data_IF_089963943469
#
_entry.id   IF_089963943469
#
_cell.length_a   1.000
_cell.length_b   1.000
_cell.length_c   1.000
_cell.angle_alpha   90.00
_cell.angle_beta   90.00
_cell.angle_gamma   90.00
#
_symmetry.space_group_name_H-M   'P 1'
#
loop_
_entity.id
_entity.type
_entity.pdbx_description
1 polymer ?
#
# COMPACT_ATOMS: atom_id res chain seq x y z
N UNK A 1 5.31 -0.99 -0.28
CA UNK A 1 5.63 -0.66 -1.12
C UNK A 1 5.00 0.89 -1.21
N UNK A 2 5.87 1.54 -1.45
CA UNK A 2 5.88 3.10 -1.61
C UNK A 2 6.67 4.09 -0.25
N UNK A 3 7.91 3.18 0.26
CA UNK A 3 7.74 3.23 1.66
C UNK A 3 8.05 4.74 1.88
N UNK A 4 8.38 5.52 1.26
CA UNK A 4 8.69 6.72 1.72
C UNK A 4 10.58 6.76 2.33
N UNK A 5 10.22 7.58 3.55
CA UNK A 5 11.05 7.77 4.57
C UNK A 5 11.01 6.43 5.14
N UNK A 6 10.25 5.25 5.29
CA UNK A 6 10.49 4.20 6.05
C UNK A 6 9.56 4.26 7.09
N UNK A 7 8.93 4.63 7.59
CA UNK A 7 8.18 4.78 8.51
C UNK A 7 7.19 3.17 9.24
N UNK A 8 6.79 2.81 8.37
CA UNK A 8 6.00 1.67 8.35
C UNK A 8 7.22 0.59 8.24
N UNK A 9 8.01 0.47 7.59
CA UNK A 9 9.07 -0.50 7.23
C UNK A 9 9.89 -0.63 8.92
N UNK A 10 10.62 0.89 9.04
CA UNK A 10 11.03 0.56 10.51
C UNK A 10 10.23 -0.20 11.67
N UNK A 11 8.78 0.22 11.95
CA UNK A 11 7.92 -0.37 12.80
C UNK A 11 7.67 -1.78 12.47
N UNK A 12 7.39 -2.40 11.16
CA UNK A 12 7.40 -3.66 11.16
C UNK A 12 8.76 -4.78 11.18
N UNK A 13 9.96 -4.10 11.07
CA UNK A 13 11.01 -4.68 11.43
C UNK A 13 11.24 -4.27 13.10
N UNK A 14 11.14 -3.28 13.91
CA UNK A 14 11.25 -3.19 15.24
C UNK A 14 10.14 -4.25 15.66
N UNK A 15 9.31 -4.90 15.28
CA UNK A 15 8.07 -6.25 15.67
C UNK A 15 8.60 -7.44 14.94
N UNK A 16 9.66 -7.34 14.65
CA UNK A 16 10.13 -9.04 14.15
C UNK A 16 10.45 -9.14 12.89
N UNK A 17 9.55 -9.18 12.26
CA UNK A 17 9.47 -8.95 10.73
C UNK A 17 10.35 -8.72 9.62
N UNK A 18 11.01 -9.47 9.14
CA UNK A 18 11.70 -9.69 7.67
C UNK A 18 11.13 -8.58 6.88
N UNK A 19 11.51 -7.56 6.47
CA UNK A 19 10.72 -6.46 5.66
C UNK A 19 11.80 -6.45 4.84
N UNK A 20 10.85 -6.31 2.89
CA UNK A 20 11.45 -5.59 1.82
C UNK A 20 10.57 -4.49 1.27
N UNK A 21 11.15 -3.56 1.44
CA UNK A 21 10.51 -1.97 1.37
C UNK A 21 11.43 -1.46 -0.37
N UNK A 22 10.22 -0.84 -0.76
CA UNK A 22 10.78 -0.67 -2.15
C UNK A 22 9.99 0.99 -2.37
N UNK A 23 10.76 1.85 -2.98
CA UNK A 23 10.93 3.16 -3.17
C UNK A 23 11.53 3.57 -4.22
N UNK A 24 11.19 4.68 -4.80
CA UNK A 24 11.72 5.54 -5.76
C UNK A 24 12.78 6.32 -5.00
N UNK A 25 12.55 6.96 -4.69
CA UNK A 25 13.41 7.81 -3.76
C UNK A 25 14.18 6.88 -2.14
N UNK A 26 15.81 7.28 -2.53
CA UNK A 26 16.44 6.53 -0.97
C UNK A 26 15.93 7.19 0.19
N UNK A 27 15.65 6.26 0.92
CA UNK A 27 15.15 6.90 2.22
C UNK A 27 16.53 7.35 3.43
N UNK A 28 16.46 8.34 4.12
CA UNK A 28 17.87 8.40 5.07
C UNK A 28 18.11 8.00 5.55
N UNK A 29 17.56 7.36 6.54
CA UNK A 29 17.41 6.33 7.31
C UNK A 29 16.80 4.89 7.19
N UNK A 30 17.66 3.92 6.70
CA UNK A 30 16.89 2.32 7.04
C UNK A 30 17.98 1.70 7.84
N UNK A 31 17.37 1.42 8.95
CA UNK A 31 18.20 0.67 9.70
C UNK A 31 17.64 -0.95 9.83
N UNK A 32 18.30 -2.02 10.23
CA UNK A 32 18.66 -3.09 10.63
C UNK A 32 17.37 -3.99 10.45
N UNK A 33 17.51 -5.20 9.18
CA UNK A 33 16.65 -5.84 8.80
C UNK A 33 15.70 -5.64 7.77
N UNK A 34 15.81 -4.87 7.30
CA UNK A 34 14.92 -3.69 5.93
C UNK A 34 15.93 -3.45 5.16
N UNK A 35 15.46 -4.69 3.85
CA UNK A 35 16.12 -4.97 2.40
C UNK A 35 15.67 -4.21 1.69
N UNK A 36 16.09 -3.02 1.13
CA UNK A 36 15.40 -1.54 -0.01
C UNK A 36 15.86 -1.84 -1.22
N UNK A 37 14.57 -1.27 -1.57
CA UNK A 37 14.79 -1.60 -3.05
C UNK A 37 14.84 -0.26 -3.91
N UNK A 38 15.74 0.73 -4.28
CA UNK A 38 15.74 1.43 -5.16
C UNK A 38 15.01 1.02 -6.58
N UNK A 39 13.62 1.38 -7.15
CA UNK A 39 13.41 1.78 -7.87
C UNK A 39 11.77 2.51 -8.42
N UNK A 40 11.80 3.01 -9.47
CA UNK A 40 10.29 3.37 -10.20
C UNK A 40 9.75 2.29 -10.41
N UNK A 41 8.86 1.76 -9.84
CA UNK A 41 7.50 0.76 -9.68
C UNK A 41 6.46 1.55 -10.75
N UNK A 42 6.11 2.72 -11.21
CA UNK A 42 5.21 3.49 -12.00
C UNK A 42 5.40 2.83 -13.55
N UNK A 43 7.06 3.32 -13.96
CA UNK A 43 7.22 3.41 -15.64
C UNK A 43 8.37 2.37 -15.57
N UNK A 44 8.73 1.71 -14.14
CA UNK A 44 9.82 0.41 -14.37
C UNK A 44 9.02 -0.67 -14.16
N UNK A 45 9.74 -1.72 -14.23
CA UNK A 45 9.04 -3.44 -13.80
C UNK A 45 9.12 -3.85 -12.35
N UNK A 46 8.04 -4.50 -12.32
CA UNK A 46 7.82 -4.87 -10.40
C UNK A 46 9.26 -5.47 -10.28
N UNK A 47 10.02 -4.95 -9.14
CA UNK A 47 11.27 -5.60 -9.09
C UNK A 47 11.56 -6.79 -8.37
N UNK A 48 10.36 -6.96 -7.77
CA UNK A 48 10.22 -8.80 -7.18
C UNK A 48 10.06 -9.83 -7.96
N UNK A 49 9.70 -9.54 -9.23
CA UNK A 49 9.41 -10.96 -10.26
C UNK A 49 8.64 -11.65 -8.97
N UNK A 50 8.43 -12.65 -9.81
CA UNK A 50 7.78 -13.63 -9.00
C UNK A 50 8.05 -13.72 -7.42
N UNK A 51 8.33 -13.42 -6.91
CA UNK A 51 8.62 -13.35 -5.01
C UNK A 51 7.31 -12.99 -4.52
N UNK A 52 6.84 -13.64 -3.28
CA UNK A 52 5.75 -13.68 -2.90
C UNK A 52 6.27 -13.43 -1.10
N UNK A 53 5.20 -12.70 -0.35
CA UNK A 53 5.50 -12.24 0.67
C UNK A 53 3.78 -12.60 1.55
N UNK A 54 4.67 -12.54 2.73
CA UNK A 54 3.30 -12.93 4.22
C UNK A 54 2.52 -11.72 4.52
N UNK A 55 2.76 -10.71 3.69
CA UNK A 55 2.45 -9.37 3.82
C UNK A 55 2.41 -8.40 2.68
N UNK A 56 1.28 -7.56 2.36
CA UNK A 56 2.03 -6.59 1.53
C UNK A 56 1.31 -5.22 2.21
N UNK A 57 1.99 -4.20 2.25
CA UNK A 57 1.46 -3.54 2.52
C UNK A 57 1.47 -2.01 1.70
N UNK A 58 0.50 -0.94 1.78
CA UNK A 58 0.28 -0.05 1.00
C UNK A 58 -0.41 1.22 1.31
N UNK A 59 0.73 2.36 1.67
CA UNK A 59 -0.17 3.62 2.57
C UNK A 59 0.01 4.51 1.66
N UNK A 60 -0.87 5.64 1.65
CA UNK A 60 -1.16 7.15 0.94
C UNK A 60 0.04 6.41 -0.76
N UNK A 61 -0.52 5.53 -1.28
CA UNK A 61 -0.10 5.57 -2.51
C UNK A 61 -1.10 5.15 -3.42
N UNK A 62 -1.52 5.94 -4.54
CA UNK A 62 -2.11 4.72 -5.84
C UNK A 62 -1.47 5.17 -7.20
N UNK A 63 -1.24 3.83 -7.85
CA UNK A 63 -0.61 3.39 -9.09
C UNK A 63 -1.70 2.53 -9.73
N UNK A 64 -2.91 2.79 -9.91
CA UNK A 64 -3.53 1.29 -10.63
C UNK A 64 -3.08 0.16 -11.45
N UNK A 65 -2.02 0.41 -12.10
CA UNK A 65 -1.22 -0.42 -13.21
C UNK A 65 -0.50 -1.61 -12.19
N UNK A 66 -0.79 -0.89 -10.94
CA UNK A 66 0.32 -2.35 -9.85
C UNK A 66 -0.37 -2.57 -9.36
N UNK A 67 -1.71 -3.00 -9.20
CA UNK A 67 -3.01 -3.99 -8.31
C UNK A 67 -2.50 -5.46 -8.88
N UNK A 68 -2.29 -6.14 -10.05
CA UNK A 68 -1.96 -7.32 -10.56
C UNK A 68 -1.15 -7.80 -9.70
N UNK A 69 -0.25 -6.87 -9.61
CA UNK A 69 1.38 -7.03 -9.43
C UNK A 69 1.34 -7.38 -7.79
N UNK A 70 0.59 -6.27 -7.11
CA UNK A 70 0.72 -6.46 -5.59
C UNK A 70 -0.66 -7.55 -5.59
N UNK A 71 -1.05 -8.10 -5.95
CA UNK A 71 -2.23 -9.22 -5.59
C UNK A 71 -1.13 -10.10 -5.57
N UNK A 72 -0.61 -10.56 -7.01
CA UNK A 72 0.90 -11.81 -6.92
C UNK A 72 1.34 -11.53 -6.17
N UNK A 73 1.91 -11.08 -5.36
CA UNK A 73 2.95 -10.61 -4.44
C UNK A 73 2.74 -10.49 -2.91
N UNK A 74 1.39 -11.20 -2.99
CA UNK A 74 0.88 -11.70 -1.71
C UNK A 74 0.73 -13.38 -1.60
N UNK A 75 1.28 -14.15 -0.96
CA UNK A 75 1.30 -15.58 -0.96
C UNK A 75 -0.08 -15.91 -0.76
N UNK A 76 -0.37 -17.48 -0.65
CA UNK A 76 -1.19 -18.09 -0.17
C UNK A 76 -1.09 -17.85 1.17
N UNK A 77 -2.59 -17.71 1.81
CA UNK A 77 -2.49 -17.35 3.29
C UNK A 77 -2.26 -16.01 3.61
N UNK A 78 -1.91 -15.43 2.70
CA UNK A 78 -0.65 -14.32 3.40
C UNK A 78 -2.04 -13.06 2.89
N UNK A 79 -1.36 -11.77 3.25
CA UNK A 79 -2.25 -10.45 3.72
C UNK A 79 -1.81 -9.12 2.83
N UNK A 80 -2.61 -8.43 2.08
CA UNK A 80 -2.78 -7.01 1.99
C UNK A 80 -3.84 -6.17 2.80
N UNK A 81 -2.81 -5.11 2.71
CA UNK A 81 -3.47 -4.06 3.79
C UNK A 81 -2.64 -2.88 2.88
N UNK A 82 -3.73 -2.34 2.50
CA UNK A 82 -3.90 -1.20 1.40
C UNK A 82 -4.82 -0.39 2.47
N UNK A 83 -3.97 1.55 2.20
CA UNK A 83 -4.96 2.37 2.74
C UNK A 83 -4.54 3.47 1.75
N UNK A 84 -5.21 3.96 1.41
CA UNK A 84 -4.72 5.22 1.15
C UNK A 84 -6.26 6.43 0.39
N UNK A 85 -6.12 7.48 -0.34
CA UNK A 85 -7.02 8.62 -0.12
C UNK A 85 -8.52 8.48 -1.36
N UNK A 86 -9.50 8.44 -0.89
CA UNK A 86 -10.83 8.45 -2.08
C UNK A 86 -11.03 9.83 -2.06
N UNK A 87 -12.21 9.68 -3.03
CA UNK A 87 -13.03 10.35 -3.60
C UNK A 87 -13.56 11.81 -2.22
N UNK A 88 -13.62 12.54 -2.12
CA UNK A 88 -13.94 13.30 -1.61
C UNK A 88 -12.89 14.26 -0.38
N UNK A 89 -11.49 13.38 -1.04
CA UNK A 89 -10.71 14.31 -0.21
C UNK A 89 -10.19 15.64 -1.13
N UNK A 90 -10.47 15.74 -1.86
CA UNK A 90 -10.45 17.35 -2.37
C UNK A 90 -10.78 18.68 -1.55
N UNK A 91 -12.02 18.16 -0.28
CA UNK A 91 -12.83 19.11 0.46
C UNK A 91 -11.75 19.28 1.52
N UNK A 92 -10.56 18.43 1.76
CA UNK A 92 -9.38 18.56 3.06
C UNK A 92 -8.49 18.96 2.78
N UNK A 93 -8.06 18.94 1.22
CA UNK A 93 -6.54 18.99 1.05
C UNK A 93 -5.77 18.41 -0.39
N UNK A 94 -4.67 17.89 -0.43
CA UNK A 94 -4.35 16.88 -1.18
C UNK A 94 -4.08 15.47 -0.69
N UNK A 95 -4.11 14.55 -1.50
CA UNK A 95 -4.33 13.93 -3.15
C UNK A 95 -5.93 15.25 -3.39
N UNK A 96 -5.85 15.54 -4.29
CA UNK A 96 -6.87 16.26 -4.87
C UNK A 96 -7.44 15.84 -5.90
N UNK A 97 -6.56 15.22 -7.16
CA UNK A 97 -6.63 14.98 -8.21
C UNK A 97 -7.45 13.81 -8.65
N UNK A 98 -8.13 13.05 -9.23
CA UNK A 98 -8.89 11.81 -9.28
C UNK A 98 -8.38 10.94 -9.85
N UNK A 99 -7.01 10.98 -10.36
CA UNK A 99 -5.86 9.54 -10.50
C UNK A 99 -5.43 8.77 -9.59
N UNK A 100 -5.68 10.35 -8.26
CA UNK A 100 -4.93 9.59 -7.11
C UNK A 100 -6.14 9.72 -6.10
N UNK A 101 -7.15 9.45 -6.35
CA UNK A 101 -8.20 9.30 -5.45
C UNK A 101 -9.06 8.10 -5.49
N UNK A 102 -9.36 7.03 -4.79
CA UNK A 102 -10.01 5.78 -5.38
C UNK A 102 -11.56 6.01 -5.27
N UNK A 103 -12.32 5.22 -6.28
CA UNK A 103 -13.94 5.16 -6.23
C UNK A 103 -14.25 4.94 -5.13
N UNK A 104 -15.59 4.99 -4.85
CA UNK A 104 -16.25 4.01 -3.77
C UNK A 104 -16.32 2.39 -4.03
N UNK A 105 -15.85 1.90 -3.21
CA UNK A 105 -15.51 0.68 -3.56
C UNK A 105 -14.60 -0.02 -4.12
N UNK A 106 -13.36 0.79 -4.61
CA UNK A 106 -12.42 0.13 -5.39
C UNK A 106 -11.79 -1.03 -4.39
N UNK A 107 -11.65 -0.44 -3.65
CA UNK A 107 -10.56 -1.97 -2.86
C UNK A 107 -11.19 -3.09 -2.53
N UNK A 108 -12.52 -2.82 -2.88
CA UNK A 108 -13.29 -4.63 -2.48
C UNK A 108 -13.02 -4.86 -4.06
N UNK A 109 -13.26 -4.39 -5.39
CA UNK A 109 -13.25 -4.26 -6.70
C UNK A 109 -11.95 -5.09 -7.30
N UNK A 110 -10.69 -4.72 -6.44
CA UNK A 110 -9.70 -5.10 -6.29
C UNK A 110 -9.26 -6.43 -5.90
N UNK A 111 -9.81 -6.83 -4.68
CA UNK A 111 -9.59 -7.88 -4.40
C UNK A 111 -10.73 -9.05 -4.50
N UNK A 112 -11.15 -8.79 -5.46
CA UNK A 112 -12.93 -9.16 -5.60
C UNK A 112 -12.53 -11.00 -6.47
N UNK A 113 -13.00 -12.10 -6.22
CA UNK A 113 -12.65 -13.30 -6.61
C UNK A 113 -11.09 -14.09 -6.17
N UNK A 114 -9.88 -12.80 -6.05
CA UNK A 114 -8.88 -13.55 -5.22
C UNK A 114 -8.31 -13.45 -3.91
N UNK A 115 -9.14 -12.27 -2.92
CA UNK A 115 -8.77 -12.21 -1.48
C UNK A 115 -10.31 -12.33 -0.80
N UNK A 116 -10.20 -12.99 0.83
CA UNK A 116 -11.30 -12.76 1.19
C UNK A 116 -11.01 -11.06 2.24
N UNK A 117 -12.19 -10.77 2.33
CA UNK A 117 -11.90 -9.36 2.69
C UNK A 117 -12.46 -9.79 4.39
N UNK A 118 -11.17 -9.58 4.89
CA UNK A 118 -10.98 -9.20 6.42
C UNK A 118 -11.50 -8.06 7.30
N UNK A 119 -11.30 -6.71 6.94
CA UNK A 119 -12.18 -5.60 6.95
C UNK A 119 -12.17 -4.54 6.10
N UNK A 120 -12.96 -3.58 5.92
CA UNK A 120 -12.95 -2.35 4.84
C UNK A 120 -13.42 -1.45 5.37
N UNK A 121 -12.82 -0.19 5.31
CA UNK A 121 -13.58 1.20 5.79
C UNK A 121 -13.37 1.81 4.62
N UNK A 122 -14.58 3.06 4.37
CA UNK A 122 -14.44 4.23 3.28
C UNK A 122 -15.21 5.06 4.26
N UNK A 123 -14.38 6.52 4.21
CA UNK A 123 -15.00 7.45 5.54
C UNK A 123 -14.35 8.50 5.44
N UNK A 124 -15.09 9.64 6.38
CA UNK A 124 -13.86 10.50 6.79
C UNK A 124 -12.69 9.91 8.00
N UNK A 125 -11.54 10.57 8.06
CA UNK A 125 -10.70 10.10 9.32
C UNK A 125 -10.62 11.80 9.54
N UNK A 126 -10.42 11.84 10.64
CA UNK A 126 -10.02 12.91 11.49
C UNK A 126 -8.41 13.44 11.83
N UNK A 127 -7.65 11.79 12.50
CA UNK A 127 -6.35 11.80 12.35
C UNK A 127 -5.59 11.33 11.11
N UNK A 128 -4.11 11.47 10.91
CA UNK A 128 -3.79 12.49 11.85
C UNK A 128 -4.07 14.21 11.02
N UNK A 129 -5.02 14.28 10.51
CA UNK A 129 -5.58 15.38 9.73
C UNK A 129 -6.58 15.09 9.30
N UNK A 130 -7.88 16.10 9.12
CA UNK A 130 -8.91 15.11 8.36
C UNK A 130 -9.00 14.87 6.84
N UNK A 131 -9.45 13.78 6.89
CA UNK A 131 -9.44 12.93 5.18
C UNK A 131 -10.25 11.94 4.76
N UNK A 132 -10.66 12.04 3.61
CA UNK A 132 -11.07 10.62 2.78
C UNK A 132 -10.32 9.57 2.46
N UNK A 133 -10.49 8.34 3.23
CA UNK A 133 -9.60 7.51 2.92
C UNK A 133 -10.75 6.16 2.44
N UNK A 134 -9.90 5.37 2.32
CA UNK A 134 -10.47 4.09 1.96
C UNK A 134 -9.48 2.83 2.38
N UNK A 135 -9.59 1.81 2.71
CA UNK A 135 -8.71 0.76 3.73
C UNK A 135 -9.29 -0.44 3.66
N UNK A 136 -8.44 -1.63 3.30
CA UNK A 136 -8.73 -2.84 3.04
C UNK A 136 -8.41 -3.86 4.09
N UNK A 137 -8.00 -4.73 4.63
CA UNK A 137 -7.04 -5.76 5.07
C UNK A 137 -7.97 -6.99 4.39
N UNK A 138 -7.27 -7.94 3.73
CA UNK A 138 -7.65 -9.36 2.92
C UNK A 138 -6.47 -9.99 2.86
N UNK A 139 -7.34 -11.54 2.52
CA UNK A 139 -6.15 -12.72 2.98
C UNK A 139 -6.48 -13.24 1.36
N UNK A 140 -5.24 -13.83 0.82
CA UNK A 140 -4.88 -14.56 -0.47
C UNK A 140 -5.80 -16.21 0.37
#
# INVERSE_FOLDING_TARGET
VACGQGRHARWLAGHGFEVWAVDRDVPAELSGGIVFTQADIESGPWPYGEQQFGGVLVTNYLHRPLFPALLAAVRPGGLLIYETFALGNERYGRPSRPEFLLQPGELLEVVRGSMTVLGYEHGVVSLPKPAVVQRIAARR
#
